data_IF_158921877286
#
_entry.id   IF_158921877286
#
_cell.length_a   1.000
_cell.length_b   1.000
_cell.length_c   1.000
_cell.angle_alpha   90.00
_cell.angle_beta   90.00
_cell.angle_gamma   90.00
#
_symmetry.space_group_name_H-M   'P 1'
#
loop_
_entity.id
_entity.type
_entity.pdbx_description
1 polymer ?
#
# COMPACT_ATOMS: atom_id res chain seq x y z
N UNK A 1 -7.72 10.94 15.47
CA UNK A 1 -7.08 10.17 16.46
C UNK A 1 -7.07 10.84 17.82
N UNK A 2 -7.84 10.80 18.22
CA UNK A 2 -7.74 11.45 20.27
C UNK A 2 -7.00 10.52 20.88
N UNK A 3 -5.05 11.06 20.85
CA UNK A 3 -4.13 10.36 21.60
C UNK A 3 -4.68 10.71 22.82
N UNK A 4 -4.87 9.57 23.79
CA UNK A 4 -5.46 9.50 25.22
C UNK A 4 -3.73 9.25 25.46
N UNK A 5 -3.50 10.80 26.53
CA UNK A 5 -2.25 10.25 27.46
C UNK A 5 -1.44 9.60 27.22
N UNK A 6 -0.42 10.29 26.27
CA UNK A 6 0.86 9.45 25.93
C UNK A 6 1.92 10.11 25.65
N UNK A 7 3.51 9.40 26.40
CA UNK A 7 4.69 10.23 26.53
C UNK A 7 5.28 10.05 27.24
N UNK A 8 6.57 9.99 27.05
CA UNK A 8 8.10 10.25 27.78
C UNK A 8 7.44 11.16 28.98
N UNK A 9 7.86 10.82 30.13
CA UNK A 9 7.81 11.94 31.59
C UNK A 9 9.13 12.83 31.19
N UNK A 10 9.08 14.36 31.48
CA UNK A 10 9.97 14.85 31.55
C UNK A 10 10.00 15.47 29.90
N UNK A 11 9.21 15.28 29.22
CA UNK A 11 9.30 15.59 27.21
C UNK A 11 7.62 15.94 27.17
N UNK A 12 6.67 15.74 28.07
CA UNK A 12 5.45 15.80 27.85
C UNK A 12 4.81 17.27 27.78
N UNK A 13 4.34 17.98 27.42
CA UNK A 13 3.77 19.51 27.52
C UNK A 13 2.48 19.25 28.62
N UNK A 14 2.58 20.12 29.38
CA UNK A 14 1.31 20.59 29.87
C UNK A 14 -0.01 20.42 30.35
N UNK A 15 -0.23 20.73 28.51
CA UNK A 15 -1.89 20.15 27.73
C UNK A 15 -2.18 18.16 27.66
N UNK A 16 -0.53 17.70 27.85
CA UNK A 16 -0.78 15.84 27.83
C UNK A 16 -1.42 15.66 28.91
N UNK A 17 -0.45 16.08 30.33
CA UNK A 17 -0.24 15.71 31.23
C UNK A 17 -1.60 16.55 31.85
N UNK A 18 -2.57 17.26 31.48
CA UNK A 18 -3.50 17.50 32.16
C UNK A 18 -4.76 16.43 32.06
N UNK A 19 -5.29 15.66 32.62
CA UNK A 19 -6.14 14.67 32.52
C UNK A 19 -7.71 15.97 31.86
N UNK A 20 -7.96 14.90 30.64
CA UNK A 20 -9.25 15.48 30.25
C UNK A 20 -9.01 16.70 29.21
N UNK A 21 -7.98 17.14 29.05
CA UNK A 21 -7.59 18.50 27.65
C UNK A 21 -7.25 17.60 26.53
N UNK A 22 -7.61 18.27 25.72
CA UNK A 22 -7.77 17.73 24.52
C UNK A 22 -6.40 18.55 24.05
N UNK A 23 -5.21 17.80 23.27
CA UNK A 23 -3.76 18.50 22.83
C UNK A 23 -4.18 17.74 21.16
N UNK A 24 -3.29 18.91 20.52
CA UNK A 24 -2.46 18.34 18.82
C UNK A 24 -1.41 18.55 19.23
N UNK A 25 -0.95 18.98 17.76
CA UNK A 25 0.36 19.26 17.46
C UNK A 25 1.39 20.26 18.28
N UNK A 26 1.02 21.25 18.98
CA UNK A 26 1.29 22.03 20.09
C UNK A 26 2.39 21.04 20.96
N UNK A 27 2.24 20.10 21.33
CA UNK A 27 2.54 19.25 22.34
C UNK A 27 4.24 19.07 22.11
N UNK A 28 4.15 18.53 20.71
CA UNK A 28 5.87 18.20 19.95
C UNK A 28 6.62 19.53 19.81
N UNK A 29 6.20 20.74 19.93
CA UNK A 29 6.63 22.30 20.08
C UNK A 29 7.03 22.03 21.84
N UNK A 30 6.66 21.76 22.32
CA UNK A 30 6.87 21.78 24.12
C UNK A 30 8.05 20.94 23.71
N UNK A 31 7.86 19.31 23.35
CA UNK A 31 8.86 17.63 23.27
C UNK A 31 10.36 18.63 22.73
N UNK A 32 10.26 19.53 21.70
CA UNK A 32 11.28 19.99 20.46
C UNK A 32 12.28 20.74 21.74
N UNK A 33 11.30 21.54 22.64
CA UNK A 33 12.02 22.83 23.71
C UNK A 33 12.43 21.52 24.69
N UNK A 34 12.02 20.41 24.82
CA UNK A 34 12.28 19.24 26.06
C UNK A 34 13.88 18.54 25.61
N UNK A 35 14.04 18.63 24.32
CA UNK A 35 14.83 17.70 23.73
C UNK A 35 16.10 18.44 23.37
N UNK A 36 15.76 19.58 22.76
CA UNK A 36 17.16 20.82 22.69
C UNK A 36 17.37 21.09 23.81
N UNK A 37 17.43 21.33 25.17
CA UNK A 37 17.71 21.76 26.24
C UNK A 37 18.52 20.63 26.71
N UNK A 38 17.46 18.94 26.48
CA UNK A 38 18.33 17.83 27.06
C UNK A 38 19.86 18.34 26.42
N UNK A 39 20.00 18.25 24.76
CA UNK A 39 21.44 18.15 24.33
C UNK A 39 21.99 19.09 24.76
N UNK A 40 21.72 20.14 25.26
CA UNK A 40 22.71 20.88 25.66
C UNK A 40 23.30 20.65 26.93
N UNK A 41 22.32 20.39 27.69
CA UNK A 41 22.66 20.44 29.46
C UNK A 41 22.64 18.53 30.02
N UNK A 42 22.38 17.64 29.08
CA UNK A 42 22.45 16.25 29.62
C UNK A 42 21.30 15.58 30.41
N UNK A 43 20.43 16.72 30.43
CA UNK A 43 19.39 16.50 31.06
C UNK A 43 17.70 17.13 30.87
N UNK A 44 16.53 16.64 30.93
CA UNK A 44 15.31 17.41 30.31
C UNK A 44 15.54 18.92 31.62
N UNK A 45 14.64 19.87 31.17
CA UNK A 45 14.56 20.99 31.92
C UNK A 45 13.48 20.75 32.96
N UNK A 46 13.02 19.62 33.63
CA UNK A 46 12.04 19.34 34.13
C UNK A 46 11.78 18.33 35.40
N UNK A 47 13.47 17.82 35.05
CA UNK A 47 13.91 16.43 36.01
C UNK A 47 15.60 17.19 36.85
N UNK A 48 15.50 17.78 37.70
CA UNK A 48 16.47 17.88 38.50
C UNK A 48 16.85 16.49 38.98
N UNK A 49 18.77 16.72 39.40
CA UNK A 49 19.22 15.58 39.76
C UNK A 49 18.17 14.60 40.84
N UNK A 50 17.48 15.31 41.68
CA UNK A 50 17.10 15.08 42.62
C UNK A 50 15.18 14.85 42.43
N UNK A 51 14.72 14.53 41.23
CA UNK A 51 13.45 14.39 41.04
C UNK A 51 13.16 12.50 40.96
N UNK A 52 13.09 11.79 41.86
CA UNK A 52 12.80 10.28 41.96
C UNK A 52 11.53 9.70 41.47
N UNK A 53 10.46 10.53 40.91
CA UNK A 53 8.89 9.80 41.14
C UNK A 53 8.35 10.74 39.75
N UNK A 54 8.09 9.99 38.88
CA UNK A 54 7.00 10.39 37.58
C UNK A 54 6.12 11.97 37.73
N UNK A 55 5.31 11.69 38.70
CA UNK A 55 4.32 12.86 39.49
C UNK A 55 5.00 14.26 39.57
N UNK A 56 6.23 13.69 40.73
CA UNK A 56 7.27 14.91 40.87
C UNK A 56 7.85 15.78 39.63
N UNK A 57 8.22 15.00 38.12
CA UNK A 57 8.48 15.62 37.07
C UNK A 57 7.31 16.17 36.67
N UNK A 58 5.86 15.65 36.22
CA UNK A 58 4.79 16.15 35.82
C UNK A 58 4.58 17.32 36.74
N UNK A 59 4.80 17.30 38.21
CA UNK A 59 4.42 18.95 38.53
C UNK A 59 5.13 20.09 38.24
N UNK A 60 6.63 19.29 38.55
CA UNK A 60 7.33 20.64 37.74
C UNK A 60 6.91 21.18 36.29
N UNK A 61 7.03 20.10 35.42
CA UNK A 61 6.70 21.05 34.27
C UNK A 61 5.28 21.43 33.93
N UNK A 62 4.24 21.22 35.04
CA UNK A 62 2.89 21.96 34.80
C UNK A 62 3.12 23.30 35.82
N UNK A 63 3.80 23.70 36.69
CA UNK A 63 4.07 24.84 37.64
C UNK A 63 5.08 25.35 37.80
N UNK A 64 6.66 24.78 37.35
CA UNK A 64 7.94 25.51 37.48
C UNK A 64 8.21 25.52 36.26
N UNK A 65 8.90 26.93 36.20
CA UNK A 65 9.05 27.74 34.84
C UNK A 65 10.47 27.16 34.77
N UNK A 66 11.21 27.00 33.55
CA UNK A 66 12.47 26.88 32.87
C UNK A 66 13.32 27.80 33.32
N UNK A 67 14.54 27.48 34.17
CA UNK A 67 15.71 27.94 34.72
C UNK A 67 16.80 27.70 33.42
N UNK A 68 16.62 28.77 32.56
CA UNK A 68 18.27 29.52 31.71
C UNK A 68 19.36 29.07 32.38
N UNK A 69 20.42 28.68 31.87
CA UNK A 69 21.85 28.88 32.22
C UNK A 69 22.14 30.45 31.68
N UNK A 70 22.87 30.85 32.31
CA UNK A 70 23.76 31.74 32.23
C UNK A 70 25.09 31.78 30.77
N UNK A 71 25.21 30.52 30.77
CA UNK A 71 26.03 30.42 29.00
C UNK A 71 25.00 29.88 28.10
N UNK A 72 23.70 30.35 27.68
CA UNK A 72 23.05 30.18 26.62
C UNK A 72 23.16 31.56 26.34
N UNK A 73 23.16 31.64 24.83
CA UNK A 73 23.32 33.21 24.23
C UNK A 73 21.95 33.41 24.37
N UNK A 74 21.39 35.00 24.30
CA UNK A 74 19.96 35.30 24.53
C UNK A 74 19.29 35.07 22.99
N UNK A 75 19.57 34.38 22.31
CA UNK A 75 18.97 33.90 21.27
C UNK A 75 18.23 32.07 21.44
N UNK A 76 18.93 31.66 21.51
CA UNK A 76 18.74 30.39 22.02
C UNK A 76 18.05 30.33 23.52
N UNK A 77 18.04 31.58 24.44
CA UNK A 77 17.03 31.40 25.72
C UNK A 77 16.06 31.76 25.24
N UNK A 78 15.49 33.15 24.01
CA UNK A 78 14.24 33.35 23.48
C UNK A 78 13.81 31.91 22.22
N UNK A 79 14.37 31.23 22.18
CA UNK A 79 14.07 30.13 21.50
C UNK A 79 13.52 29.01 22.31
N UNK A 80 14.28 28.50 23.44
CA UNK A 80 13.74 27.55 24.27
C UNK A 80 12.83 28.37 25.52
N UNK A 81 12.50 29.70 25.93
CA UNK A 81 11.71 30.47 26.46
C UNK A 81 9.74 30.15 25.51
N UNK A 82 10.05 30.40 24.24
CA UNK A 82 9.43 30.26 23.10
C UNK A 82 7.97 28.87 23.35
N UNK A 83 9.40 28.06 22.79
CA UNK A 83 9.09 26.70 23.32
C UNK A 83 8.61 26.15 24.15
N UNK A 84 9.23 26.06 25.42
CA UNK A 84 8.53 26.08 26.57
C UNK A 84 7.40 26.77 27.63
N UNK A 85 6.84 27.58 26.75
CA UNK A 85 5.93 27.91 27.27
C UNK A 85 4.72 27.13 27.73
N UNK A 86 4.02 27.14 28.79
CA UNK A 86 2.76 26.33 29.28
C UNK A 86 1.41 26.49 28.61
N UNK A 87 1.45 28.01 28.13
CA UNK A 87 0.30 28.14 27.74
C UNK A 87 0.19 27.69 25.71
N UNK A 88 -0.07 26.60 25.10
CA UNK A 88 -0.09 26.61 23.82
C UNK A 88 -0.14 27.55 23.38
N UNK A 89 -1.15 29.05 23.81
CA UNK A 89 -1.65 29.90 22.74
C UNK A 89 -0.36 31.05 22.84
N UNK A 90 0.63 30.91 23.81
CA UNK A 90 1.72 31.83 23.45
C UNK A 90 3.04 30.97 23.54
N UNK A 91 3.00 29.57 23.27
CA UNK A 91 4.22 28.75 22.36
C UNK A 91 4.41 28.98 21.14
N UNK A 92 5.56 29.06 20.99
CA UNK A 92 6.33 29.15 19.61
C UNK A 92 5.81 27.92 18.70
N UNK A 93 5.35 28.43 17.56
CA UNK A 93 5.01 26.95 16.32
C UNK A 93 3.23 26.77 16.64
N UNK A 94 2.59 28.05 17.61
CA UNK A 94 0.97 27.17 18.08
C UNK A 94 0.21 28.57 17.65
N UNK A 95 0.97 29.68 16.72
CA UNK A 95 0.13 31.19 17.36
C UNK A 95 -0.22 31.23 15.71
N UNK A 96 -0.42 30.43 15.27
CA UNK A 96 -1.12 30.23 13.57
C UNK A 96 -0.27 29.98 12.37
N UNK A 97 1.21 29.78 12.53
CA UNK A 97 2.15 30.37 11.14
C UNK A 97 2.60 29.07 11.21
N UNK A 98 2.89 28.14 12.51
CA UNK A 98 3.06 26.59 12.46
C UNK A 98 4.96 26.39 12.84
N UNK A 99 5.56 26.11 11.59
CA UNK A 99 6.93 25.88 12.20
C UNK A 99 7.24 27.02 11.27
N UNK A 100 7.21 28.39 11.07
CA UNK A 100 7.99 29.50 10.19
C UNK A 100 7.53 30.18 11.41
N UNK A 101 6.79 30.27 12.61
CA UNK A 101 7.70 31.09 14.19
C UNK A 101 8.72 30.39 14.38
N UNK A 102 9.04 29.65 14.25
CA UNK A 102 10.30 28.82 15.51
C UNK A 102 11.42 29.04 14.07
N UNK A 103 11.15 28.77 12.50
CA UNK A 103 12.05 29.11 11.53
C UNK A 103 12.24 30.99 11.30
N UNK A 104 11.49 31.42 12.25
CA UNK A 104 11.94 33.13 11.59
C UNK A 104 12.38 33.88 13.53
N UNK A 105 12.69 32.72 14.43
CA UNK A 105 13.61 32.47 15.43
C UNK A 105 14.98 33.16 15.20
N UNK A 106 15.44 34.18 15.78
CA UNK A 106 17.04 35.12 15.58
C UNK A 106 17.90 33.72 15.87
N UNK A 107 17.71 32.70 16.95
CA UNK A 107 18.46 31.51 17.02
C UNK A 107 18.87 30.87 15.11
N UNK A 108 18.08 30.77 14.44
CA UNK A 108 17.91 30.15 13.44
C UNK A 108 18.41 31.22 12.15
N UNK A 109 19.20 32.78 12.63
CA UNK A 109 19.06 33.63 11.63
C UNK A 109 19.84 33.46 10.58
N UNK A 110 20.88 32.55 10.49
CA UNK A 110 22.06 32.16 9.70
C UNK A 110 21.38 30.89 8.74
N UNK A 111 20.43 30.39 9.06
CA UNK A 111 19.76 28.87 8.76
C UNK A 111 19.49 29.07 7.22
N UNK A 112 20.16 28.63 6.25
CA UNK A 112 19.72 28.44 5.23
C UNK A 112 17.85 27.30 5.05
N UNK A 113 16.83 27.35 4.91
CA UNK A 113 15.83 25.79 5.00
C UNK A 113 16.11 25.18 3.78
N UNK A 114 16.21 25.71 2.88
CA UNK A 114 16.43 25.03 1.76
C UNK A 114 17.67 24.10 1.84
N UNK A 115 18.61 24.80 2.07
CA UNK A 115 19.99 23.69 2.32
C UNK A 115 19.39 22.49 3.42
N UNK A 116 18.82 22.86 4.37
CA UNK A 116 18.34 21.85 5.53
C UNK A 116 17.59 20.86 4.60
N UNK A 117 16.56 21.32 4.05
CA UNK A 117 15.54 20.11 3.81
C UNK A 117 16.24 19.36 2.84
N UNK A 118 16.89 20.26 1.26
CA UNK A 118 18.14 19.43 0.17
C UNK A 118 19.44 18.48 1.32
N UNK A 119 19.10 18.42 2.56
CA UNK A 119 20.06 17.69 3.25
C UNK A 119 21.84 17.94 3.08
N UNK A 120 22.21 19.37 2.51
CA UNK A 120 23.38 19.75 2.07
C UNK A 120 24.30 20.55 3.58
N UNK A 121 23.91 20.79 4.64
CA UNK A 121 24.57 20.90 5.35
C UNK A 121 25.52 20.03 6.16
N UNK A 122 26.77 20.53 6.45
CA UNK A 122 27.44 19.46 7.13
C UNK A 122 27.05 18.92 8.39
N UNK A 123 26.80 17.43 8.90
CA UNK A 123 26.33 17.02 10.48
C UNK A 123 27.35 17.30 11.57
N UNK A 124 27.05 17.77 12.13
CA UNK A 124 28.15 18.00 13.64
C UNK A 124 28.66 17.23 13.95
N UNK A 125 28.23 15.39 13.68
CA UNK A 125 28.40 14.51 14.18
C UNK A 125 28.63 13.35 12.81
N UNK A 126 29.35 13.53 12.38
CA UNK A 126 29.74 11.52 11.30
C UNK A 126 30.16 10.62 11.86
N UNK A 127 29.00 9.63 12.50
CA UNK A 127 29.26 8.24 12.94
C UNK A 127 30.37 7.27 12.59
N UNK A 128 31.27 7.14 13.46
CA UNK A 128 32.36 6.17 12.60
C UNK A 128 31.86 4.68 12.16
N UNK A 129 32.54 4.34 10.96
CA UNK A 129 32.52 4.03 10.33
C UNK A 129 32.63 2.01 10.96
N UNK A 130 30.88 1.30 11.18
CA UNK A 130 31.48 0.39 11.89
C UNK A 130 30.96 -0.14 13.64
N UNK A 131 31.12 1.51 14.01
CA UNK A 131 30.10 1.59 15.04
C UNK A 131 28.66 1.54 15.51
N UNK A 132 28.31 0.30 16.13
CA UNK A 132 26.97 0.47 16.46
C UNK A 132 26.68 1.47 17.47
N UNK A 133 25.72 2.91 17.62
CA UNK A 133 25.39 3.65 18.41
C UNK A 133 24.84 3.00 19.09
N UNK A 134 23.82 1.49 19.28
CA UNK A 134 22.89 0.92 19.82
C UNK A 134 23.82 0.33 21.16
N UNK A 135 22.91 0.50 22.18
CA UNK A 135 23.73 -0.76 23.64
C UNK A 135 23.64 -2.16 22.82
N UNK A 136 25.15 -2.74 23.32
CA UNK A 136 25.08 -4.04 22.24
C UNK A 136 24.05 -5.09 23.11
N UNK A 137 23.68 -6.10 22.42
CA UNK A 137 22.32 -6.93 22.62
C UNK A 137 22.28 -7.42 23.83
N UNK A 138 24.07 -7.73 23.97
CA UNK A 138 24.71 -8.00 25.52
C UNK A 138 24.07 -7.48 26.86
N UNK A 139 23.87 -6.02 26.37
CA UNK A 139 24.05 -4.77 27.55
C UNK A 139 22.28 -4.77 27.50
N UNK A 140 21.45 -4.93 26.56
CA UNK A 140 20.18 -4.71 26.62
C UNK A 140 19.39 -5.73 27.77
N UNK A 141 19.91 -6.73 27.96
CA UNK A 141 19.66 -7.84 28.66
C UNK A 141 19.13 -8.61 27.72
N UNK A 142 18.75 -10.07 28.23
CA UNK A 142 17.77 -10.85 27.45
C UNK A 142 16.50 -11.08 27.87
N UNK A 143 15.56 -11.30 26.75
CA UNK A 143 14.29 -11.58 27.35
C UNK A 143 13.61 -12.89 27.94
N UNK A 144 13.39 -13.05 28.89
CA UNK A 144 13.46 -14.75 28.66
C UNK A 144 12.13 -15.03 28.09
N UNK A 145 12.50 -16.19 27.42
CA UNK A 145 11.60 -16.78 26.66
C UNK A 145 10.32 -17.72 27.36
N UNK A 146 10.99 -17.78 28.98
CA UNK A 146 9.57 -18.74 29.70
C UNK A 146 8.63 -17.76 29.62
N UNK A 147 8.90 -16.68 29.58
CA UNK A 147 7.21 -15.63 29.47
C UNK A 147 6.35 -15.31 28.68
N UNK A 148 6.98 -16.18 27.11
CA UNK A 148 6.41 -15.80 26.17
C UNK A 148 6.31 -17.18 25.55
N UNK A 149 6.79 -18.45 25.65
CA UNK A 149 6.69 -20.18 25.80
C UNK A 149 4.98 -20.27 25.73
N UNK A 150 4.24 -19.83 26.67
CA UNK A 150 2.93 -20.98 26.73
C UNK A 150 1.92 -20.22 25.89
N UNK A 151 2.36 -18.82 25.28
CA UNK A 151 1.32 -17.91 24.62
C UNK A 151 1.37 -18.21 23.38
N UNK A 152 -0.43 -18.30 23.27
CA UNK A 152 -0.71 -19.01 22.00
C UNK A 152 -1.65 -18.09 21.69
N UNK A 153 -1.54 -17.55 19.76
CA UNK A 153 -2.20 -16.51 19.46
C UNK A 153 -3.58 -17.43 18.85
N UNK A 154 -4.57 -17.15 18.92
CA UNK A 154 -6.03 -16.68 18.63
C UNK A 154 -6.72 -16.62 17.42
N UNK A 155 -7.44 -17.06 16.52
CA UNK A 155 -8.08 -16.58 15.53
C UNK A 155 -8.50 -15.26 15.97
N UNK A 156 -9.17 -14.87 17.34
CA UNK A 156 -9.03 -13.28 17.30
C UNK A 156 -8.22 -12.73 17.17
N UNK A 157 -7.00 -12.60 17.86
CA UNK A 157 -5.94 -12.02 18.03
C UNK A 157 -5.30 -11.46 16.52
N UNK A 158 -5.13 -12.84 15.18
CA UNK A 158 -4.67 -12.77 14.36
C UNK A 158 -5.86 -11.79 13.56
N UNK A 159 -7.46 -11.28 13.90
CA UNK A 159 -7.99 -10.43 13.17
C UNK A 159 -7.70 -9.43 13.24
N UNK A 160 -7.28 -8.69 14.56
CA UNK A 160 -6.45 -6.91 14.79
C UNK A 160 -5.26 -6.95 13.65
N UNK A 161 -4.43 -8.17 13.16
CA UNK A 161 -3.34 -8.04 11.93
C UNK A 161 -4.18 -8.01 10.41
N UNK A 162 -5.36 -8.54 10.73
CA UNK A 162 -6.16 -8.27 8.80
C UNK A 162 -5.71 -7.70 8.32
N UNK A 163 -5.59 -6.16 8.47
CA UNK A 163 -5.36 -4.99 7.53
C UNK A 163 -4.07 -4.34 8.13
N UNK A 164 -3.27 -4.97 8.72
CA UNK A 164 -1.81 -4.90 9.10
C UNK A 164 -0.52 -4.52 7.57
N UNK A 165 -0.93 -5.38 7.05
CA UNK A 165 -0.07 -5.66 5.20
C UNK A 165 -0.58 -4.27 4.56
N UNK A 166 0.40 -3.12 4.34
CA UNK A 166 0.15 -2.16 3.39
C UNK A 166 1.87 -2.17 2.33
N UNK A 167 1.16 -1.27 1.19
CA UNK A 167 2.23 -0.91 0.32
C UNK A 167 2.27 0.37 0.05
N UNK A 168 2.80 1.34 0.67
CA UNK A 168 3.56 2.48 0.03
C UNK A 168 3.68 2.61 -1.23
N UNK A 169 2.42 2.97 -2.11
CA UNK A 169 3.04 2.87 -3.56
C UNK A 169 4.07 3.76 -4.04
N UNK A 170 4.22 4.95 -3.65
CA UNK A 170 5.31 5.93 -3.89
C UNK A 170 6.56 5.51 -3.41
N UNK A 171 6.44 4.71 -2.27
CA UNK A 171 8.06 4.14 -1.71
C UNK A 171 8.55 2.67 -2.42
N UNK A 172 7.35 2.30 -3.22
CA UNK A 172 7.87 0.88 -3.98
C UNK A 172 8.24 1.60 -5.52
N UNK A 173 7.69 2.21 -6.56
CA UNK A 173 7.70 2.93 -7.32
C UNK A 173 8.63 3.26 -7.11
N UNK A 174 9.55 4.59 -5.93
CA UNK A 174 11.25 4.76 -5.80
C UNK A 174 11.97 4.40 -6.07
N UNK A 175 11.79 2.74 -5.62
CA UNK A 175 12.89 1.72 -4.87
C UNK A 175 12.85 1.16 -6.65
N UNK A 176 11.59 0.96 -7.14
CA UNK A 176 11.86 0.20 -8.72
C UNK A 176 12.81 1.02 -9.39
N UNK A 177 12.25 2.80 -9.53
CA UNK A 177 12.38 2.74 -10.49
C UNK A 177 14.13 3.53 -9.86
N UNK A 178 14.95 3.34 -8.99
CA UNK A 178 16.15 3.98 -8.60
C UNK A 178 16.69 2.03 -8.63
N UNK A 179 16.54 0.85 -8.82
CA UNK A 179 16.71 -0.43 -8.37
C UNK A 179 16.67 -1.08 -10.42
N UNK A 180 15.47 -1.96 -10.51
CA UNK A 180 15.29 -2.27 -11.70
C UNK A 180 14.56 -2.44 -12.78
N UNK A 181 13.45 -1.35 -12.79
CA UNK A 181 12.87 -0.82 -13.80
C UNK A 181 13.04 -0.70 -15.00
N UNK A 182 14.56 0.03 -15.60
CA UNK A 182 14.85 -0.22 -16.78
C UNK A 182 15.14 -1.66 -17.22
N UNK A 183 16.06 -2.42 -16.52
CA UNK A 183 16.31 -3.64 -16.83
C UNK A 183 15.21 -4.76 -16.56
N UNK A 184 14.73 -4.76 -15.97
CA UNK A 184 13.25 -5.63 -16.41
C UNK A 184 12.25 -5.10 -17.28
N UNK A 185 12.15 -3.61 -17.74
CA UNK A 185 11.24 -3.54 -19.17
C UNK A 185 12.40 -3.64 -20.17
N UNK A 186 13.63 -3.51 -20.66
CA UNK A 186 14.11 -3.66 -21.35
C UNK A 186 13.86 -5.57 -21.53
N UNK A 187 14.42 -6.55 -20.70
CA UNK A 187 14.08 -7.85 -20.77
C UNK A 187 12.67 -8.45 -21.23
N UNK A 188 11.48 -7.79 -20.95
CA UNK A 188 9.90 -7.92 -20.77
C UNK A 188 10.03 -7.54 -22.43
N UNK A 189 10.32 -6.54 -22.86
CA UNK A 189 10.27 -6.10 -24.25
C UNK A 189 10.99 -6.66 -25.89
N UNK A 190 11.97 -7.50 -24.94
CA UNK A 190 12.86 -8.09 -25.65
C UNK A 190 12.16 -9.44 -25.88
N UNK A 191 11.64 -10.00 -24.75
CA UNK A 191 10.42 -11.35 -24.58
C UNK A 191 8.86 -11.09 -24.96
N UNK A 192 8.58 -9.94 -25.00
CA UNK A 192 7.27 -10.02 -26.29
C UNK A 192 7.64 -9.83 -27.75
N UNK A 193 8.23 -9.03 -28.07
CA UNK A 193 9.27 -8.85 -29.53
C UNK A 193 9.31 -10.44 -29.85
N UNK A 194 9.84 -11.33 -29.70
CA UNK A 194 9.63 -12.66 -29.58
C UNK A 194 8.76 -13.15 -30.27
N UNK A 195 7.68 -13.17 -28.88
CA UNK A 195 6.66 -14.06 -28.60
C UNK A 195 5.60 -13.57 -30.20
N UNK A 196 5.98 -12.24 -30.15
CA UNK A 196 4.95 -11.08 -31.41
C UNK A 196 5.74 -11.56 -32.72
N UNK A 197 7.11 -11.97 -33.28
CA UNK A 197 7.34 -12.14 -34.62
C UNK A 197 7.25 -13.77 -34.42
N UNK A 198 6.86 -14.53 -33.47
CA UNK A 198 5.99 -15.64 -33.38
C UNK A 198 5.19 -15.56 -34.69
N UNK A 199 3.88 -15.28 -33.58
CA UNK A 199 2.94 -14.94 -33.86
C UNK A 199 2.38 -14.71 -35.41
N UNK A 200 3.04 -13.32 -35.41
CA UNK A 200 3.34 -12.86 -36.99
C UNK A 200 3.62 -13.64 -38.13
N UNK A 201 5.01 -14.68 -37.86
CA UNK A 201 5.15 -15.75 -38.76
C UNK A 201 3.85 -16.69 -38.53
N UNK A 202 2.74 -16.91 -37.82
CA UNK A 202 1.95 -18.10 -37.67
C UNK A 202 0.65 -17.25 -38.45
N UNK A 203 1.01 -16.20 -38.52
CA UNK A 203 -0.30 -15.19 -39.17
C UNK A 203 -1.46 -15.23 -38.35
N UNK A 204 -0.72 -14.89 -36.92
CA UNK A 204 -1.62 -14.68 -36.31
C UNK A 204 -1.73 -13.37 -35.38
N UNK A 205 -2.63 -12.80 -35.07
CA UNK A 205 -2.30 -11.09 -34.63
C UNK A 205 -1.95 -11.08 -32.76
N UNK A 206 -1.00 -10.88 -32.35
CA UNK A 206 -0.49 -11.15 -31.19
C UNK A 206 -1.64 -10.44 -30.39
N UNK A 207 -1.61 -9.14 -30.41
CA UNK A 207 -2.68 -8.61 -29.95
C UNK A 207 -4.04 -8.46 -29.52
N UNK A 208 -4.54 -9.41 -31.14
CA UNK A 208 -6.15 -9.36 -31.11
C UNK A 208 -6.19 -11.10 -32.00
N UNK A 209 -5.51 -12.19 -30.98
CA UNK A 209 -5.48 -13.38 -31.50
C UNK A 209 -6.81 -13.87 -31.96
N UNK A 210 -7.90 -13.59 -31.92
CA UNK A 210 -9.19 -14.14 -32.02
C UNK A 210 -9.73 -13.21 -32.89
N UNK A 211 -9.57 -12.51 -33.95
CA UNK A 211 -9.19 -11.54 -34.71
C UNK A 211 -10.64 -11.96 -35.80
N UNK A 212 -11.14 -13.25 -35.90
CA UNK A 212 -12.02 -13.88 -36.38
C UNK A 212 -13.42 -13.91 -35.49
N UNK A 213 -13.06 -13.44 -34.39
CA UNK A 213 -14.18 -13.76 -33.40
C UNK A 213 -14.52 -12.95 -32.52
N UNK A 214 -15.34 -11.53 -33.62
CA UNK A 214 -15.48 -10.00 -32.40
C UNK A 214 -16.16 -9.90 -31.45
N UNK A 215 -16.16 -11.08 -30.85
CA UNK A 215 -17.23 -11.10 -29.69
C UNK A 215 -17.37 -11.68 -28.17
N UNK A 216 -15.36 -11.56 -28.20
CA UNK A 216 -15.23 -12.20 -27.07
C UNK A 216 -15.27 -10.77 -26.03
N UNK A 217 -14.66 -11.27 -24.83
CA UNK A 217 -15.63 -10.48 -24.02
C UNK A 217 -14.18 -10.28 -23.15
N UNK A 218 -13.25 -10.84 -22.79
CA UNK A 218 -11.62 -10.76 -22.26
C UNK A 218 -10.94 -12.35 -22.77
N UNK A 219 -10.00 -11.83 -22.77
CA UNK A 219 -8.89 -13.04 -23.11
C UNK A 219 -7.55 -12.71 -22.31
N UNK A 220 -6.93 -13.52 -21.99
CA UNK A 220 -5.40 -13.28 -21.15
C UNK A 220 -5.36 -14.91 -20.34
N UNK A 221 -3.74 -15.22 -20.31
CA UNK A 221 -3.19 -16.19 -19.56
C UNK A 221 -3.89 -16.58 -18.15
N UNK A 222 -3.79 -17.29 -17.89
CA UNK A 222 -4.46 -17.67 -16.40
C UNK A 222 -4.12 -19.59 -16.01
N UNK A 223 -4.30 -19.81 -15.12
CA UNK A 223 -4.12 -21.61 -14.96
C UNK A 223 -5.15 -22.54 -14.96
N UNK A 224 -5.27 -23.44 -15.66
CA UNK A 224 -6.47 -24.39 -15.40
C UNK A 224 -5.85 -25.92 -14.75
N UNK A 225 -6.55 -26.02 -13.76
CA UNK A 225 -6.26 -27.23 -12.75
C UNK A 225 -6.37 -28.50 -13.77
N UNK A 226 -5.45 -29.44 -13.93
CA UNK A 226 -5.39 -30.55 -14.62
C UNK A 226 -4.65 -31.73 -14.69
N UNK A 227 -4.05 -32.85 -15.33
CA UNK A 227 -3.31 -33.70 -14.98
C UNK A 227 -4.04 -34.98 -14.73
N UNK A 228 -3.39 -35.96 -14.53
CA UNK A 228 -4.03 -37.43 -13.83
C UNK A 228 -4.83 -37.09 -12.32
N UNK A 229 -5.63 -37.60 -12.14
CA UNK A 229 -7.04 -37.34 -11.23
C UNK A 229 -5.93 -38.07 -10.05
N UNK A 230 -4.85 -38.56 -10.19
CA UNK A 230 -4.03 -38.92 -8.66
C UNK A 230 -3.01 -37.39 -8.63
N UNK A 231 -2.65 -37.06 -9.28
CA UNK A 231 -1.36 -35.77 -9.13
C UNK A 231 -1.84 -35.09 -10.07
N UNK A 232 -3.14 -33.95 -9.53
CA UNK A 232 -3.76 -32.74 -9.79
C UNK A 232 -2.47 -31.71 -10.43
N UNK A 233 -2.38 -30.86 -11.75
CA UNK A 233 -1.45 -30.21 -11.81
C UNK A 233 -1.70 -28.65 -12.09
N UNK A 234 -1.50 -27.66 -12.09
CA UNK A 234 -2.03 -26.10 -12.55
C UNK A 234 -1.19 -26.13 -14.05
N UNK A 235 -1.94 -25.61 -14.70
CA UNK A 235 -1.81 -25.64 -16.26
C UNK A 235 -1.68 -24.19 -16.40
N UNK A 236 -0.43 -23.75 -16.99
CA UNK A 236 -0.74 -22.19 -17.73
C UNK A 236 -1.66 -22.50 -19.05
N UNK A 237 -2.45 -21.49 -19.69
CA UNK A 237 -3.70 -21.70 -20.50
C UNK A 237 -3.57 -20.38 -21.39
N UNK A 238 -3.82 -20.25 -22.38
CA UNK A 238 -4.81 -18.59 -22.98
C UNK A 238 -6.64 -19.26 -22.74
N UNK A 239 -6.80 -18.19 -22.12
CA UNK A 239 -8.36 -18.14 -21.73
C UNK A 239 -8.91 -17.36 -22.86
N UNK A 240 -10.16 -17.55 -23.59
CA UNK A 240 -10.90 -16.94 -24.67
C UNK A 240 -12.26 -16.87 -23.79
N UNK A 241 -13.04 -15.66 -23.43
CA UNK A 241 -14.70 -15.47 -22.47
C UNK A 241 -15.22 -15.36 -24.12
N UNK A 242 -16.28 -15.69 -24.39
CA UNK A 242 -17.38 -15.07 -25.38
C UNK A 242 -18.76 -14.99 -23.95
N UNK A 243 -19.72 -14.19 -24.53
CA UNK A 243 -21.01 -14.71 -23.76
C UNK A 243 -21.55 -15.56 -23.49
N UNK A 244 -21.28 -16.83 -24.71
CA UNK A 244 -22.23 -18.15 -24.26
C UNK A 244 -21.03 -19.14 -24.13
N UNK A 245 -19.89 -19.39 -23.72
CA UNK A 245 -18.69 -19.88 -23.73
C UNK A 245 -17.63 -19.85 -23.31
N UNK A 246 -16.86 -20.62 -22.73
CA UNK A 246 -15.46 -20.59 -21.98
C UNK A 246 -14.26 -21.56 -22.97
N UNK A 247 -13.33 -20.87 -23.78
CA UNK A 247 -12.48 -21.55 -24.49
C UNK A 247 -11.14 -21.00 -23.93
N UNK A 248 -10.15 -22.04 -23.93
CA UNK A 248 -9.24 -22.36 -23.52
C UNK A 248 -7.99 -23.44 -25.04
N UNK A 249 -7.05 -22.85 -24.49
CA UNK A 249 -5.70 -23.25 -25.45
C UNK A 249 -4.34 -23.43 -24.65
N UNK A 250 -3.32 -23.83 -24.89
CA UNK A 250 -1.81 -24.33 -24.33
C UNK A 250 -1.32 -22.77 -24.90
N UNK A 251 -1.60 -22.11 -25.53
CA UNK A 251 -1.10 -20.73 -26.01
C UNK A 251 -2.11 -20.19 -27.06
N UNK A 252 -1.14 -18.82 -27.59
CA UNK A 252 -1.87 -18.29 -28.64
C UNK A 252 -2.43 -18.73 -29.58
N UNK A 253 -1.02 -19.33 -30.18
CA UNK A 253 -0.89 -20.13 -31.59
C UNK A 253 -2.09 -21.10 -31.71
N UNK A 254 -2.73 -21.25 -30.61
CA UNK A 254 -3.30 -22.72 -30.69
C UNK A 254 -5.02 -22.28 -30.31
N UNK A 255 -5.36 -21.19 -30.60
CA UNK A 255 -6.72 -20.71 -30.40
C UNK A 255 -7.67 -22.07 -31.14
N UNK A 256 -7.24 -22.03 -32.20
CA UNK A 256 -7.73 -22.85 -33.27
C UNK A 256 -8.01 -23.87 -33.05
N UNK A 257 -7.70 -24.26 -31.69
CA UNK A 257 -7.99 -25.98 -31.69
C UNK A 257 -8.10 -25.58 -30.00
N UNK A 258 -9.00 -25.12 -29.18
CA UNK A 258 -9.29 -24.57 -28.38
C UNK A 258 -10.27 -25.32 -27.46
N UNK A 259 -10.16 -25.96 -26.10
CA UNK A 259 -11.12 -26.54 -25.42
C UNK A 259 -12.24 -26.12 -25.61
N UNK A 260 -13.62 -26.25 -25.43
CA UNK A 260 -14.78 -25.34 -25.42
C UNK A 260 -15.53 -26.12 -24.37
N UNK A 261 -15.77 -24.57 -23.42
CA UNK A 261 -16.85 -25.41 -22.30
C UNK A 261 -18.17 -24.30 -22.59
N UNK A 262 -18.98 -24.79 -23.17
CA UNK A 262 -20.14 -24.11 -23.56
C UNK A 262 -21.30 -23.40 -22.70
N UNK A 263 -22.29 -22.61 -22.11
CA UNK A 263 -22.74 -21.95 -21.32
C UNK A 263 -24.23 -22.72 -21.99
N UNK A 264 -24.47 -23.79 -22.60
CA UNK A 264 -26.25 -24.39 -22.92
C UNK A 264 -26.51 -24.98 -21.83
N UNK A 265 -25.90 -25.19 -20.85
CA UNK A 265 -27.31 -25.31 -19.42
C UNK A 265 -26.55 -24.68 -18.25
N UNK A 266 -27.22 -24.57 -17.31
CA UNK A 266 -27.53 -23.91 -16.28
C UNK A 266 -25.71 -23.97 -15.57
N UNK A 267 -24.52 -23.40 -15.42
CA UNK A 267 -23.38 -23.19 -14.83
C UNK A 267 -23.36 -22.34 -13.71
N UNK A 268 -22.41 -23.40 -12.11
CA UNK A 268 -22.37 -22.87 -11.20
C UNK A 268 -21.46 -22.05 -11.69
N UNK A 269 -20.87 -20.44 -10.92
CA UNK A 269 -19.04 -19.78 -10.99
C UNK A 269 -19.28 -19.09 -9.97
N UNK A 270 -18.31 -19.70 -9.50
CA UNK A 270 -17.63 -19.59 -7.85
C UNK A 270 -16.27 -19.21 -6.94
N UNK A 271 -16.28 -18.11 -6.17
CA UNK A 271 -14.71 -18.54 -5.28
C UNK A 271 -15.03 -19.35 -4.36
N UNK A 272 -13.83 -20.05 -5.16
CA UNK A 272 -13.49 -21.85 -3.95
C UNK A 272 -11.81 -21.54 -3.50
N UNK A 273 -11.75 -21.81 -2.06
CA UNK A 273 -10.23 -22.36 -2.01
C UNK A 273 -9.83 -23.76 -2.30
N UNK A 274 -8.98 -23.74 -2.90
CA UNK A 274 -8.37 -25.01 -3.56
C UNK A 274 -6.52 -24.99 -2.76
N UNK A 275 -6.32 -25.77 -1.59
CA UNK A 275 -4.95 -26.23 -1.48
C UNK A 275 -4.46 -24.78 -1.24
N UNK A 276 -5.55 -23.63 -0.43
CA UNK A 276 -4.74 -22.37 0.16
C UNK A 276 -4.54 -21.58 -0.72
N UNK A 277 -4.64 -21.62 -1.87
CA UNK A 277 -5.07 -21.08 -3.41
C UNK A 277 -6.84 -20.76 -3.65
N UNK A 278 -6.61 -18.96 -3.74
CA UNK A 278 -8.21 -18.78 -4.32
C UNK A 278 -8.81 -18.54 -5.76
N UNK A 279 -9.31 -19.79 -5.87
CA UNK A 279 -9.77 -19.90 -7.07
C UNK A 279 -11.35 -19.67 -7.66
N UNK A 280 -11.53 -19.45 -9.20
CA UNK A 280 -12.74 -19.71 -9.60
C UNK A 280 -13.23 -21.07 -10.07
N UNK A 281 -14.11 -22.12 -9.48
CA UNK A 281 -14.58 -22.87 -9.44
C UNK A 281 -16.06 -23.09 -10.59
N UNK A 282 -15.76 -23.45 -11.71
CA UNK A 282 -16.90 -23.77 -12.47
C UNK A 282 -17.24 -25.02 -12.43
N UNK A 283 -18.61 -24.67 -12.96
CA UNK A 283 -19.24 -26.69 -12.92
C UNK A 283 -20.61 -26.29 -13.41
N UNK A 284 -21.00 -27.56 -14.49
CA UNK A 284 -22.09 -27.53 -15.23
C UNK A 284 -23.08 -27.95 -14.14
N UNK A 285 -24.37 -27.90 -13.98
CA UNK A 285 -25.28 -28.18 -12.94
C UNK A 285 -25.61 -29.51 -13.46
N UNK A 286 -25.29 -30.50 -12.73
CA UNK A 286 -26.03 -32.15 -13.13
C UNK A 286 -24.48 -32.89 -13.71
N UNK A 287 -23.56 -31.81 -13.90
CA UNK A 287 -22.09 -32.52 -14.33
C UNK A 287 -21.56 -32.46 -12.79
N UNK A 288 -20.40 -33.83 -12.72
CA UNK A 288 -19.53 -34.27 -12.06
C UNK A 288 -17.99 -33.50 -12.47
N UNK A 289 -18.01 -32.88 -13.58
CA UNK A 289 -16.66 -32.28 -13.54
C UNK A 289 -17.02 -30.64 -13.41
N UNK A 290 -15.47 -30.64 -12.96
CA UNK A 290 -15.56 -29.20 -12.40
C UNK A 290 -14.04 -28.55 -12.92
N UNK A 291 -14.45 -27.60 -13.56
CA UNK A 291 -13.35 -26.43 -13.96
C UNK A 291 -12.57 -25.15 -12.54
N UNK A 292 -11.09 -25.93 -12.27
CA UNK A 292 -11.21 -25.12 -11.51
C UNK A 292 -9.69 -23.83 -12.10
N UNK A 293 -10.11 -22.88 -12.26
CA UNK A 293 -9.52 -21.76 -12.69
C UNK A 293 -8.73 -20.45 -11.80
N UNK A 294 -7.40 -20.18 -11.78
CA UNK A 294 -6.47 -19.53 -10.93
C UNK A 294 -6.05 -18.15 -12.12
N UNK A 295 -5.70 -17.18 -11.69
CA UNK A 295 -5.11 -16.01 -12.56
C UNK A 295 -3.97 -15.25 -11.76
N UNK A 296 -3.01 -14.51 -12.30
CA UNK A 296 -1.70 -14.27 -11.84
C UNK A 296 -1.71 -13.21 -10.51
N UNK A 297 -2.79 -12.36 -10.91
CA UNK A 297 -2.89 -11.22 -9.65
C UNK A 297 -4.50 -11.23 -9.48
N UNK A 298 -4.45 -10.69 -7.94
CA UNK A 298 -5.87 -10.58 -7.40
C UNK A 298 -6.76 -9.59 -8.31
N UNK A 299 -6.58 -8.88 -8.95
CA UNK A 299 -7.42 -7.93 -9.89
C UNK A 299 -8.00 -8.67 -10.94
N UNK A 300 -6.79 -9.77 -11.47
CA UNK A 300 -7.15 -10.15 -12.61
C UNK A 300 -8.44 -11.08 -11.96
N UNK A 301 -7.84 -12.10 -11.33
CA UNK A 301 -8.86 -13.08 -11.05
C UNK A 301 -10.28 -12.03 -10.42
N UNK A 302 -10.34 -10.94 -10.11
CA UNK A 302 -12.00 -10.51 -9.21
C UNK A 302 -12.34 -10.23 -10.81
N UNK A 303 -11.85 -9.74 -11.94
CA UNK A 303 -12.49 -9.31 -13.60
C UNK A 303 -12.72 -10.41 -13.93
N UNK A 304 -12.12 -11.50 -14.11
CA UNK A 304 -12.51 -12.92 -14.67
C UNK A 304 -13.64 -13.54 -13.86
N UNK A 305 -13.75 -13.12 -12.79
CA UNK A 305 -14.72 -14.20 -11.60
C UNK A 305 -16.00 -13.29 -11.99
N UNK A 306 -16.22 -11.77 -12.29
CA UNK A 306 -17.32 -11.12 -12.51
C UNK A 306 -17.52 -11.07 -14.03
N UNK A 307 -16.73 -11.32 -15.02
CA UNK A 307 -16.99 -11.58 -16.32
C UNK A 307 -17.74 -13.31 -16.49
N UNK A 308 -17.11 -14.04 -15.92
CA UNK A 308 -17.74 -15.43 -16.10
C UNK A 308 -18.98 -15.48 -15.32
N UNK A 309 -19.33 -14.70 -13.96
CA UNK A 309 -20.80 -14.58 -14.05
C UNK A 309 -21.44 -14.16 -14.42
N UNK A 310 -21.44 -13.20 -14.86
CA UNK A 310 -21.87 -12.04 -15.88
C UNK A 310 -22.39 -12.92 -17.10
N UNK A 311 -21.60 -13.28 -17.84
CA UNK A 311 -21.62 -14.44 -19.21
C UNK A 311 -22.85 -15.25 -18.97
N UNK A 312 -22.51 -16.30 -17.69
CA UNK A 312 -23.07 -17.68 -17.39
C UNK A 312 -25.01 -17.11 -17.34
N UNK A 313 -25.08 -15.58 -16.54
CA UNK A 313 -26.59 -15.46 -16.43
C UNK A 313 -27.13 -14.88 -17.23
N UNK A 314 -26.35 -14.16 -18.10
CA UNK A 314 -26.68 -13.99 -19.33
C UNK A 314 -27.26 -15.31 -20.32
N UNK A 315 -26.04 -16.33 -20.37
CA UNK A 315 -26.71 -17.10 -21.06
C UNK A 315 -28.20 -17.90 -20.78
N UNK A 316 -27.87 -18.02 -19.51
CA UNK A 316 -29.53 -18.82 -18.83
C UNK A 316 -29.84 -18.06 -19.13
N UNK A 317 -30.39 -16.87 -19.32
CA UNK A 317 -31.80 -16.11 -19.52
C UNK A 317 -31.90 -16.00 -21.22
N UNK A 318 -31.14 -15.80 -22.12
CA UNK A 318 -30.97 -16.14 -23.41
C UNK A 318 -31.59 -17.91 -23.71
N UNK A 319 -31.35 -18.71 -22.83
CA UNK A 319 -31.69 -20.00 -23.00
C UNK A 319 -33.14 -20.09 -22.50
N UNK A 320 -33.65 -19.59 -21.41
CA UNK A 320 -34.69 -19.87 -20.77
C UNK A 320 -35.57 -18.96 -21.77
N UNK A 321 -34.94 -17.78 -22.19
CA UNK A 321 -36.16 -16.64 -23.43
C UNK A 321 -36.47 -16.84 -24.97
N UNK A 322 -36.08 -18.44 -25.36
CA UNK A 322 -36.21 -18.85 -26.59
C UNK A 322 -37.98 -18.83 -26.94
N UNK A 323 -38.51 -19.42 -28.30
CA UNK A 323 -38.30 -18.73 -29.41
C UNK A 323 -39.70 -17.20 -29.64
N UNK A 324 -39.67 -16.84 -28.57
CA UNK A 324 -40.43 -15.39 -28.72
C UNK A 324 -39.64 -14.42 -29.02
N UNK A 325 -38.13 -14.21 -28.90
CA UNK A 325 -37.50 -13.52 -30.22
C UNK A 325 -37.48 -13.52 -31.44
N UNK A 326 -37.19 -14.52 -32.28
CA UNK A 326 -37.69 -15.00 -33.46
C UNK A 326 -39.02 -14.18 -33.98
N UNK A 327 -40.02 -14.09 -33.39
CA UNK A 327 -41.14 -13.53 -33.92
C UNK A 327 -41.25 -12.39 -34.18
N UNK A 328 -41.05 -11.27 -33.21
CA UNK A 328 -41.18 -9.90 -33.03
C UNK A 328 -39.20 -8.98 -33.66
N UNK A 329 -39.52 -9.11 -35.33
CA UNK A 329 -38.52 -8.36 -35.84
C UNK A 329 -38.24 -7.11 -35.59
N UNK A 330 -38.41 -6.29 -34.55
CA UNK A 330 -37.90 -5.34 -33.62
C UNK A 330 -36.48 -5.11 -33.24
N UNK A 331 -36.11 -4.55 -34.37
CA UNK A 331 -34.62 -3.95 -33.89
C UNK A 331 -33.55 -4.05 -32.59
N UNK A 332 -32.90 -4.44 -32.92
CA UNK A 332 -32.06 -4.54 -31.45
C UNK A 332 -31.49 -3.61 -31.15
N UNK A 333 -32.05 -2.04 -31.55
CA UNK A 333 -30.71 -0.88 -31.10
C UNK A 333 -31.15 -0.01 -29.76
N UNK A 334 -31.63 -0.82 -28.91
CA UNK A 334 -31.72 -0.09 -27.43
C UNK A 334 -30.89 -0.65 -26.28
N UNK A 335 -30.15 -1.31 -26.69
CA UNK A 335 -28.99 -1.75 -25.66
C UNK A 335 -28.03 -0.79 -25.48
N UNK A 336 -27.98 0.12 -24.90
CA UNK A 336 -26.51 0.93 -24.72
C UNK A 336 -25.37 0.48 -23.89
N UNK A 337 -24.91 0.23 -25.11
CA UNK A 337 -23.73 -0.48 -24.55
C UNK A 337 -22.64 0.95 -23.10
N UNK A 338 -22.09 0.41 -22.46
CA UNK A 338 -21.45 1.16 -21.59
C UNK A 338 -20.33 1.90 -22.93
N UNK A 339 -20.81 3.29 -22.84
CA UNK A 339 -19.07 3.70 -23.67
C UNK A 339 -18.36 2.60 -23.33
N UNK A 340 -17.38 2.06 -23.99
CA UNK A 340 -15.54 1.64 -24.15
C UNK A 340 -15.08 2.75 -23.60
N UNK A 341 -14.62 2.73 -22.37
CA UNK A 341 -13.37 3.84 -21.60
C UNK A 341 -12.08 2.27 -22.50
N UNK A 342 -11.64 3.58 -23.26
CA UNK A 342 -10.38 2.69 -23.89
C UNK A 342 -9.34 2.95 -22.15
N UNK A 343 -8.86 1.89 -22.00
CA UNK A 343 -7.82 1.50 -21.45
C UNK A 343 -6.82 2.60 -22.10
N UNK A 344 -6.72 3.63 -21.59
CA UNK A 344 -5.14 4.70 -22.08
C UNK A 344 -4.21 3.12 -21.01
N UNK A 345 -3.84 2.80 -21.77
CA UNK A 345 -2.18 3.21 -21.99
C UNK A 345 -1.49 3.75 -21.14
N UNK A 346 -0.98 4.24 -20.50
CA UNK A 346 -0.49 5.48 -19.53
C UNK A 346 0.78 5.47 -21.04
N UNK A 347 0.26 6.35 -21.77
CA UNK A 347 1.64 7.29 -22.62
C UNK A 347 2.41 7.28 -21.83
N UNK A 348 3.91 7.06 -22.13
CA UNK A 348 4.90 7.45 -21.00
C UNK A 348 4.73 9.20 -21.52
N UNK A 349 5.01 9.59 -19.75
CA UNK A 349 4.73 10.71 -18.92
C UNK A 349 6.31 11.49 -19.72
N UNK A 350 5.67 12.91 -20.45
CA UNK A 350 6.64 13.57 -20.82
C UNK A 350 7.64 13.88 -19.91
N UNK A 351 9.37 13.90 -19.46
CA UNK A 351 9.92 14.98 -18.53
C UNK A 351 9.60 15.95 -18.63
N UNK A 352 8.87 16.58 -18.10
CA UNK A 352 9.10 18.02 -17.97
C UNK A 352 10.79 18.68 -17.68
N UNK A 353 11.23 19.16 -18.93
CA UNK A 353 12.24 20.06 -18.40
C UNK A 353 12.28 21.29 -17.49
N UNK A 354 13.14 21.56 -16.56
CA UNK A 354 12.67 22.76 -15.34
C UNK A 354 12.57 23.82 -16.37
N UNK A 355 11.48 25.01 -16.16
CA UNK A 355 11.81 26.56 -16.10
C UNK A 355 11.70 26.74 -14.34
N UNK A 356 12.50 27.72 -13.99
CA UNK A 356 12.65 28.56 -13.04
C UNK A 356 11.18 29.68 -13.09
N UNK A 357 10.24 29.98 -12.44
CA UNK A 357 10.32 31.37 -11.76
C UNK A 357 9.79 31.17 -10.67
#
# INVERSE_FOLDING_TARGET
MLCLFSGTHGYMAPEVIKKGVQYTFTADWFSLGCVLYKLLKGHSPFRSSNAKSKEEIDHQTLNKEVQMSASFSPELSQLLTGLLQKDPGQRFGCRGRGSEEVKECTFFGNTNWDDVLARKLEPPLEPPRGEVNAADAFDIGSFDEDDTKKIRLSDTDQRIYKNFSLVVQDRWQAEMMEGIFANVNSERDRLEERERQKCHRAGVDYYNPDLHHRDSLIQGYGHKLGGMSLLPQWQKRFFVLYPNRLEWSDNILSIGKANVLAFDSSVLVEEKENRGLNCIRVQPVGSKKEYWLRFESALEHEIWLDYLKQSVIKSEALLTAGPKMMRDGSSLSSLQHPRRQPLHVAKSLPLSDGKST
#
